data_IF_285430029735
#
_entry.id   IF_285430029735
#
_cell.length_a   1.000
_cell.length_b   1.000
_cell.length_c   1.000
_cell.angle_alpha   90.00
_cell.angle_beta   90.00
_cell.angle_gamma   90.00
#
_symmetry.space_group_name_H-M   'P 1'
#
loop_
_entity.id
_entity.type
_entity.pdbx_description
1 polymer ?
#
# COMPACT_ATOMS: atom_id res chain seq x y z
N UNK A 1 -28.27 33.05 -3.31
CA UNK A 1 -27.51 32.55 -4.53
C UNK A 1 -26.33 31.97 -4.20
N UNK A 2 -25.65 32.36 -3.36
CA UNK A 2 -24.67 31.34 -2.74
C UNK A 2 -24.99 30.11 -2.40
N UNK A 3 -26.05 29.30 -1.47
CA UNK A 3 -25.94 28.36 -0.94
C UNK A 3 -26.14 27.43 -2.69
N UNK A 4 -26.74 27.30 -4.08
CA UNK A 4 -26.69 26.60 -4.84
C UNK A 4 -25.51 26.51 -5.16
N UNK A 5 -24.44 27.90 -5.32
CA UNK A 5 -22.85 27.49 -5.83
C UNK A 5 -21.81 26.35 -4.61
N UNK A 6 -22.57 26.16 -3.23
CA UNK A 6 -22.36 26.11 -2.30
C UNK A 6 -22.48 24.00 -2.42
N UNK A 7 -23.57 23.82 -2.18
CA UNK A 7 -23.95 22.37 -2.83
C UNK A 7 -23.64 22.28 -4.16
N UNK A 8 -23.19 22.77 -5.42
CA UNK A 8 -22.91 22.36 -6.22
C UNK A 8 -20.80 22.08 -6.31
N UNK A 9 -20.65 22.84 -5.19
CA UNK A 9 -19.16 22.68 -5.07
C UNK A 9 -19.10 21.32 -3.98
N UNK A 10 -19.75 21.53 -3.35
CA UNK A 10 -19.38 20.11 -2.29
C UNK A 10 -19.97 18.96 -3.38
N UNK A 11 -20.75 19.10 -4.18
CA UNK A 11 -21.19 17.85 -5.04
C UNK A 11 -19.89 17.29 -5.85
N UNK A 12 -19.37 18.37 -6.29
CA UNK A 12 -17.85 18.22 -7.21
C UNK A 12 -16.84 17.51 -6.58
N UNK A 13 -16.47 18.79 -5.56
CA UNK A 13 -15.24 18.11 -4.67
C UNK A 13 -15.83 16.08 -4.03
N UNK A 14 -17.27 15.77 -3.50
CA UNK A 14 -17.93 14.56 -3.34
C UNK A 14 -17.23 13.12 -4.46
N UNK A 15 -17.74 14.23 -5.85
CA UNK A 15 -17.07 13.36 -7.33
C UNK A 15 -15.71 13.19 -7.50
N UNK A 16 -15.06 13.85 -7.40
CA UNK A 16 -13.70 13.96 -7.52
C UNK A 16 -13.13 12.52 -6.18
N UNK A 17 -13.65 12.96 -4.97
CA UNK A 17 -13.11 12.41 -4.14
C UNK A 17 -13.22 10.68 -4.79
N UNK A 18 -14.28 10.47 -4.68
CA UNK A 18 -14.62 9.20 -5.05
C UNK A 18 -13.92 8.80 -6.49
N UNK A 19 -13.66 9.87 -7.50
CA UNK A 19 -13.26 9.34 -8.44
C UNK A 19 -11.90 8.81 -8.78
N UNK A 20 -10.78 9.65 -7.24
CA UNK A 20 -9.81 9.32 -7.06
C UNK A 20 -10.19 7.60 -6.16
N UNK A 21 -10.32 7.66 -5.09
CA UNK A 21 -10.59 6.35 -4.80
C UNK A 21 -11.01 5.22 -5.51
N UNK A 22 -11.93 5.54 -6.94
CA UNK A 22 -11.79 4.36 -7.77
C UNK A 22 -10.20 4.07 -8.51
N UNK A 23 -9.77 5.19 -8.82
CA UNK A 23 -8.53 4.55 -9.30
C UNK A 23 -7.27 4.65 -8.92
N UNK A 24 -7.16 4.42 -7.28
CA UNK A 24 -6.43 4.05 -6.22
C UNK A 24 -5.35 2.85 -6.74
N UNK A 25 -4.82 2.59 -6.37
CA UNK A 25 -3.65 1.41 -7.16
C UNK A 25 -3.89 0.25 -5.71
N UNK A 26 -4.22 -0.76 -5.95
CA UNK A 26 -4.60 -2.05 -4.76
C UNK A 26 -2.98 -2.13 -4.30
N UNK A 27 -2.39 -2.89 -2.97
CA UNK A 27 -1.31 -3.20 -3.12
C UNK A 27 -0.62 -3.73 -3.45
N UNK A 28 -1.22 -5.04 -4.32
CA UNK A 28 -0.41 -5.86 -5.59
C UNK A 28 -0.07 -5.34 -6.50
N UNK A 29 -0.82 -3.95 -6.73
CA UNK A 29 -0.25 -3.54 -8.20
C UNK A 29 0.61 -2.18 -7.79
N UNK A 30 0.91 -1.45 -6.59
CA UNK A 30 2.01 -0.54 -6.12
C UNK A 30 2.95 -1.60 -5.73
N UNK A 31 2.90 -2.68 -5.25
CA UNK A 31 4.15 -3.83 -5.34
C UNK A 31 4.69 -4.21 -6.71
N UNK A 32 4.15 -4.13 -7.80
CA UNK A 32 4.44 -4.42 -8.98
C UNK A 32 5.56 -3.64 -9.58
N UNK A 33 4.56 -1.89 -9.44
CA UNK A 33 5.73 -0.93 -9.79
C UNK A 33 6.81 -0.83 -8.79
N UNK A 34 6.66 -1.06 -7.85
CA UNK A 34 7.77 -0.68 -6.70
C UNK A 34 8.96 -2.06 -7.14
N UNK A 35 8.37 -3.35 -7.63
CA UNK A 35 9.25 -3.83 -7.82
C UNK A 35 9.96 -4.00 -9.09
N UNK A 36 9.18 -3.21 -9.77
CA UNK A 36 9.83 -2.54 -11.47
C UNK A 36 10.85 -1.79 -10.98
N UNK A 37 10.51 -0.58 -10.41
CA UNK A 37 11.55 0.43 -9.54
C UNK A 37 12.76 0.46 -9.28
N UNK A 38 12.36 -0.86 -8.34
CA UNK A 38 13.39 -1.33 -7.20
C UNK A 38 14.48 -2.04 -7.98
N UNK A 39 13.89 -3.17 -9.24
CA UNK A 39 15.06 -3.27 -10.25
C UNK A 39 16.30 -2.56 -10.92
N UNK A 40 15.90 -1.70 -11.11
CA UNK A 40 17.51 -0.35 -11.69
C UNK A 40 18.15 -0.07 -10.46
N UNK A 41 18.08 -0.48 -9.36
CA UNK A 41 18.63 0.53 -7.92
C UNK A 41 19.03 -0.72 -7.15
N UNK A 42 18.29 -1.83 -7.03
CA UNK A 42 19.38 -2.93 -6.22
C UNK A 42 19.25 -4.05 -6.51
N UNK A 43 20.33 -4.68 -6.16
CA UNK A 43 20.86 -5.92 -7.09
C UNK A 43 19.68 -7.19 -6.49
N UNK A 44 19.38 -6.84 -4.93
CA UNK A 44 18.64 -7.84 -4.09
C UNK A 44 16.79 -7.83 -4.41
N UNK A 45 16.39 -6.86 -5.45
CA UNK A 45 15.32 -6.69 -5.84
C UNK A 45 14.40 -8.05 -5.62
N UNK A 46 14.90 -8.47 -6.46
CA UNK A 46 14.27 -10.44 -6.40
C UNK A 46 13.94 -11.04 -5.15
N UNK A 47 14.29 -10.90 -4.79
CA UNK A 47 14.70 -11.34 -2.84
C UNK A 47 13.75 -10.51 -2.33
N UNK A 48 13.00 -9.16 -2.02
CA UNK A 48 12.96 -8.65 -1.15
C UNK A 48 11.32 -8.64 -1.93
N UNK A 49 10.93 -8.40 -3.14
CA UNK A 49 9.97 -8.94 -4.08
C UNK A 49 9.06 -10.32 -3.33
N UNK A 50 9.73 -10.90 -3.49
CA UNK A 50 9.59 -12.46 -3.13
C UNK A 50 9.28 -12.91 -1.75
N UNK A 51 9.86 -11.54 -0.94
CA UNK A 51 9.55 -12.17 0.52
C UNK A 51 8.05 -10.90 0.57
N UNK A 52 7.96 -9.54 -0.04
CA UNK A 52 6.85 -8.98 0.20
C UNK A 52 5.39 -9.66 -0.79
N UNK A 53 5.50 -10.53 -1.15
CA UNK A 53 4.91 -11.24 -1.71
C UNK A 53 4.73 -12.98 -0.84
N UNK A 54 5.18 -13.47 -0.30
CA UNK A 54 5.27 -14.75 0.86
C UNK A 54 4.89 -14.26 1.52
N UNK A 55 4.19 -13.01 2.16
CA UNK A 55 3.81 -12.59 3.56
C UNK A 55 2.74 -11.43 3.70
N UNK A 56 2.47 -10.90 2.27
CA UNK A 56 1.30 -10.01 2.32
C UNK A 56 0.65 -10.55 0.81
N UNK A 57 0.96 -11.15 0.72
CA UNK A 57 0.41 -11.51 -0.68
C UNK A 57 -1.46 -11.31 -0.10
N UNK A 58 -1.81 -11.76 1.25
CA UNK A 58 -3.66 -11.57 1.42
C UNK A 58 -4.05 -10.03 1.58
N UNK A 59 -3.26 -8.84 1.23
CA UNK A 59 -3.13 -7.98 1.50
C UNK A 59 -3.46 -7.18 0.01
N UNK A 60 -2.83 -8.40 -1.16
CA UNK A 60 -2.78 -7.40 -2.77
C UNK A 60 -4.06 -6.61 -3.57
N UNK A 61 -5.31 -7.60 -2.86
CA UNK A 61 -6.52 -7.45 -3.44
C UNK A 61 -7.16 -5.65 -2.70
N UNK A 62 -6.43 -5.64 -1.75
CA UNK A 62 -6.94 -4.07 -1.12
C UNK A 62 -6.31 -3.20 -1.63
N UNK A 63 -7.12 -1.89 -1.50
CA UNK A 63 -6.40 -0.46 -1.66
C UNK A 63 -5.68 -0.48 -0.83
N UNK A 64 -4.54 0.97 -0.99
CA UNK A 64 -3.52 0.91 -0.40
C UNK A 64 -3.88 1.52 0.69
N UNK A 65 -4.89 2.50 0.74
CA UNK A 65 -5.27 3.40 1.49
C UNK A 65 -6.40 2.68 2.79
N UNK A 66 -6.58 1.54 2.35
CA UNK A 66 -7.72 0.71 3.33
C UNK A 66 -7.09 -0.12 3.95
N UNK A 67 -5.42 -0.43 4.06
CA UNK A 67 -4.38 -1.51 4.60
C UNK A 67 -4.45 -0.21 6.03
N UNK A 68 -4.72 -1.13 6.84
CA UNK A 68 -4.45 -0.09 8.55
C UNK A 68 -3.44 -0.93 9.05
N UNK A 69 -3.05 -0.22 10.11
CA UNK A 69 -2.41 -0.90 11.11
C UNK A 69 -2.21 -1.90 11.76
N UNK A 70 -3.46 -2.13 11.84
CA UNK A 70 -4.48 -3.62 12.25
C UNK A 70 -4.03 -4.84 11.66
N UNK A 71 -3.90 -4.29 10.48
CA UNK A 71 -3.58 -5.31 9.20
C UNK A 71 -2.39 -6.25 9.26
N UNK A 72 -1.58 -4.90 9.16
CA UNK A 72 0.22 -4.90 9.12
C UNK A 72 0.49 -5.56 10.53
N UNK A 73 -0.45 -5.28 11.61
CA UNK A 73 0.35 -6.24 13.12
C UNK A 73 0.10 -7.31 12.99
N UNK A 74 -1.20 -7.83 12.41
CA UNK A 74 -1.85 -9.16 12.10
C UNK A 74 -0.93 -9.86 12.09
N UNK A 75 0.08 -9.61 10.64
CA UNK A 75 0.83 -10.25 10.04
C UNK A 75 2.55 -10.50 10.62
N UNK A 76 2.34 -9.22 11.55
CA UNK A 76 3.76 -9.68 12.02
C UNK A 76 3.58 -10.44 13.32
N UNK A 77 2.24 -10.33 13.75
CA UNK A 77 2.21 -11.09 15.07
C UNK A 77 1.87 -12.68 14.33
N UNK A 78 1.28 -13.25 13.26
CA UNK A 78 1.24 -14.54 12.88
C UNK A 78 2.87 -15.12 12.54
N UNK A 79 3.45 -13.94 11.86
CA UNK A 79 5.31 -14.32 11.85
C UNK A 79 5.89 -14.42 13.30
N UNK A 80 5.83 -13.45 14.07
CA UNK A 80 6.32 -13.81 15.91
C UNK A 80 6.10 -14.88 16.35
N UNK A 81 4.64 -15.58 16.05
CA UNK A 81 3.95 -16.54 16.88
C UNK A 81 5.04 -17.67 16.41
N UNK A 82 5.19 -18.03 15.30
CA UNK A 82 6.48 -18.98 14.86
C UNK A 82 7.87 -18.77 15.50
N UNK A 83 8.10 -17.91 15.95
CA UNK A 83 9.31 -17.43 16.47
C UNK A 83 10.91 -16.25 15.31
N UNK A 84 9.96 -16.08 14.42
CA UNK A 84 10.39 -15.31 12.98
C UNK A 84 11.28 -14.25 12.89
N UNK A 85 11.34 -13.44 14.57
CA UNK A 85 11.26 -12.14 15.20
C UNK A 85 11.81 -11.27 13.78
N UNK A 86 13.08 -12.00 13.31
CA UNK A 86 14.04 -11.14 12.15
C UNK A 86 13.24 -11.02 11.25
N UNK A 87 12.19 -12.04 10.66
CA UNK A 87 11.74 -11.88 9.02
C UNK A 87 10.57 -11.07 9.56
N UNK A 88 9.92 -10.95 10.78
CA UNK A 88 8.87 -10.17 10.91
C UNK A 88 9.29 -8.58 10.79
N UNK A 89 10.26 -7.89 11.45
CA UNK A 89 11.05 -6.88 11.55
C UNK A 89 11.70 -6.74 10.11
N UNK A 90 12.17 -7.31 9.05
CA UNK A 90 12.13 -7.23 7.57
C UNK A 90 10.99 -6.92 7.04
N UNK A 91 10.15 -7.31 7.01
CA UNK A 91 8.71 -6.76 6.17
C UNK A 91 8.42 -5.68 6.41
N UNK A 92 8.30 -5.11 7.87
CA UNK A 92 8.30 -3.86 8.35
C UNK A 92 9.06 -2.99 7.48
N UNK A 93 10.67 -2.83 7.76
CA UNK A 93 11.64 -2.64 6.68
C UNK A 93 11.14 -2.07 5.09
N UNK A 94 11.13 -3.53 4.88
CA UNK A 94 10.60 -3.50 2.96
C UNK A 94 9.60 -2.83 3.05
N UNK A 95 8.24 -2.85 3.90
CA UNK A 95 6.84 -1.89 3.44
C UNK A 95 7.02 -0.19 3.35
N UNK A 96 7.79 0.32 4.36
CA UNK A 96 8.20 1.62 4.69
C UNK A 96 8.59 2.55 3.27
N UNK A 97 9.25 1.98 2.16
CA UNK A 97 9.67 2.16 0.97
C UNK A 97 8.51 2.06 0.16
N UNK A 98 8.09 0.93 -0.04
CA UNK A 98 6.93 0.83 -0.71
C UNK A 98 5.93 2.06 -0.16
N UNK A 99 5.13 2.01 1.07
CA UNK A 99 4.36 2.69 0.99
C UNK A 99 4.77 4.30 0.39
N UNK A 100 5.53 4.60 1.39
CA UNK A 100 6.04 6.10 0.77
C UNK A 100 6.36 6.80 -0.84
N UNK A 101 6.81 5.12 -1.99
CA UNK A 101 6.75 5.60 -3.12
C UNK A 101 5.43 5.63 -3.15
N UNK A 102 4.30 4.61 -2.63
CA UNK A 102 2.94 4.99 -3.60
C UNK A 102 2.46 6.38 -2.68
N UNK A 103 2.62 7.05 -1.63
CA UNK A 103 2.27 8.62 -1.99
C UNK A 103 2.72 9.36 -2.87
N UNK A 104 4.15 9.47 -3.18
CA UNK A 104 4.85 9.77 -4.70
C UNK A 104 3.98 9.66 -5.61
N UNK A 105 3.21 8.40 -5.87
CA UNK A 105 2.67 8.03 -6.82
C UNK A 105 1.18 8.23 -7.53
N UNK A 106 0.65 8.32 -6.02
CA UNK A 106 -1.25 9.15 -5.88
C UNK A 106 -1.34 10.32 -6.40
#
# INVERSE_FOLDING_TARGET
MDERRKINKERREKREKRLKLKNELTFGQVHVKYTEYSSLYHKSWKIMAQRVKRYLESLYNKKISEITKEDIQKIFDEITARKHYVTANSILKLLSPIFNKAIEWD
#
